data_IF_521215147852
#
_entry.id   IF_521215147852
#
_cell.length_a   1.000
_cell.length_b   1.000
_cell.length_c   1.000
_cell.angle_alpha   90.00
_cell.angle_beta   90.00
_cell.angle_gamma   90.00
#
_symmetry.space_group_name_H-M   'P 1'
#
loop_
_entity.id
_entity.type
_entity.pdbx_description
1 polymer ?
#
# COMPACT_ATOMS: atom_id res chain seq x y z
N UNK A 1 -17.48 15.44 -16.30
CA UNK A 1 -16.08 15.69 -16.33
C UNK A 1 -14.67 15.22 -15.10
N UNK A 2 -14.10 14.70 -15.87
CA UNK A 2 -13.14 14.46 -15.12
C UNK A 2 -12.67 14.94 -14.15
N UNK A 3 -12.60 15.24 -12.89
CA UNK A 3 -11.59 16.46 -12.48
C UNK A 3 -10.16 15.63 -11.48
N UNK A 4 -8.98 16.22 -12.01
CA UNK A 4 -7.98 15.89 -11.63
C UNK A 4 -7.35 16.87 -10.69
N UNK A 5 -6.88 16.11 -9.21
CA UNK A 5 -6.42 16.51 -8.36
C UNK A 5 -4.69 16.61 -8.53
N UNK A 6 -4.23 17.90 -8.82
CA UNK A 6 -2.66 17.50 -8.15
C UNK A 6 -2.02 17.39 -7.28
N UNK A 7 -0.81 17.14 -6.76
CA UNK A 7 0.08 17.39 -5.56
C UNK A 7 -0.38 18.85 -5.50
N UNK A 8 0.28 19.98 -5.79
CA UNK A 8 0.51 21.48 -5.89
C UNK A 8 -0.98 22.08 -5.81
N UNK A 9 -1.96 21.21 -5.29
CA UNK A 9 -3.20 21.57 -5.12
C UNK A 9 -3.90 20.49 -3.75
N UNK A 10 -3.03 20.07 -3.20
CA UNK A 10 -3.02 19.88 -1.47
C UNK A 10 -2.72 20.37 -0.23
N UNK A 11 -2.87 21.10 0.09
CA UNK A 11 -2.48 22.34 0.95
C UNK A 11 -1.38 21.53 2.16
N UNK A 12 -0.39 22.42 2.54
CA UNK A 12 0.51 21.85 3.75
C UNK A 12 -1.04 21.60 5.13
N UNK A 13 -0.65 19.93 5.48
CA UNK A 13 -1.15 18.98 6.40
C UNK A 13 -2.32 19.06 5.86
N UNK A 14 -3.51 18.84 4.82
CA UNK A 14 -4.15 18.67 4.25
C UNK A 14 -4.39 17.13 3.67
N UNK A 15 -5.09 16.10 4.18
CA UNK A 15 -5.39 14.77 3.29
C UNK A 15 -5.68 14.78 1.79
N UNK A 16 -5.24 13.66 1.08
CA UNK A 16 -5.75 14.37 -0.12
C UNK A 16 -7.15 13.93 -0.23
N UNK A 17 -7.93 13.02 0.54
CA UNK A 17 -9.38 13.05 0.69
C UNK A 17 -10.02 14.84 0.62
N UNK A 18 -9.15 15.74 1.69
CA UNK A 18 -9.67 16.42 2.26
C UNK A 18 -9.71 17.71 0.98
N UNK A 19 -8.74 17.46 0.38
CA UNK A 19 -8.01 19.01 -0.70
C UNK A 19 -9.08 18.04 -2.05
N UNK A 20 -9.67 16.95 -2.36
CA UNK A 20 -10.52 16.45 -3.74
C UNK A 20 -11.92 16.79 -2.54
N UNK A 21 -12.33 16.76 -1.49
CA UNK A 21 -13.91 17.44 -1.34
C UNK A 21 -13.67 18.94 -1.47
N UNK A 22 -12.39 19.81 -1.26
CA UNK A 22 -12.42 21.06 -1.57
C UNK A 22 -12.49 20.88 -3.27
N UNK A 23 -11.58 20.62 -3.75
CA UNK A 23 -11.59 20.66 -5.62
C UNK A 23 -12.76 20.70 -6.19
N UNK A 24 -13.76 19.50 -5.43
CA UNK A 24 -14.84 19.07 -6.28
C UNK A 24 -15.73 20.27 -5.95
N UNK A 25 -16.07 20.69 -5.18
CA UNK A 25 -16.42 21.85 -3.88
C UNK A 25 -16.24 23.32 -4.78
N UNK A 26 -15.11 23.38 -5.30
CA UNK A 26 -15.18 24.37 -6.06
C UNK A 26 -15.28 24.46 -7.57
N UNK A 27 -15.02 23.42 -7.76
CA UNK A 27 -15.82 23.04 -9.31
C UNK A 27 -17.18 22.46 -9.52
N UNK A 28 -18.38 23.06 -8.40
CA UNK A 28 -19.45 22.63 -8.11
C UNK A 28 -19.93 21.31 -8.57
N UNK A 29 -18.64 19.97 -8.51
CA UNK A 29 -19.01 18.68 -8.74
C UNK A 29 -19.85 18.26 -7.80
N UNK A 30 -20.55 16.95 -8.01
CA UNK A 30 -20.78 15.87 -6.67
C UNK A 30 -19.78 14.62 -7.16
N UNK A 31 -19.11 14.73 -7.85
CA UNK A 31 -18.32 13.70 -8.42
C UNK A 31 -16.85 14.48 -7.46
N UNK A 32 -16.26 13.00 -6.50
CA UNK A 32 -15.06 13.85 -6.75
C UNK A 32 -13.63 13.57 -7.84
N UNK A 33 -12.77 14.34 -7.49
CA UNK A 33 -11.75 14.33 -8.58
C UNK A 33 -11.50 12.98 -8.81
N UNK A 34 -10.59 12.21 -9.85
CA UNK A 34 -9.90 11.64 -9.97
C UNK A 34 -8.28 11.62 -9.71
N UNK A 35 -8.02 11.23 -9.20
CA UNK A 35 -6.48 11.32 -8.79
C UNK A 35 -5.58 11.19 -9.59
N UNK A 36 -4.90 11.74 -10.53
CA UNK A 36 -3.77 12.00 -11.42
C UNK A 36 -2.31 11.96 -10.13
N UNK A 37 -2.11 10.97 -9.88
CA UNK A 37 -1.47 11.18 -8.47
C UNK A 37 0.26 11.33 -9.20
N UNK A 38 0.54 12.28 -9.46
CA UNK A 38 1.61 12.50 -10.20
C UNK A 38 2.64 12.92 -8.75
N UNK A 39 3.06 11.99 -8.00
CA UNK A 39 4.20 12.05 -7.30
C UNK A 39 5.78 12.09 -7.69
N UNK A 40 5.63 12.79 -8.98
CA UNK A 40 7.14 13.07 -9.71
C UNK A 40 7.72 14.18 -8.82
N UNK A 41 7.98 14.56 -7.67
CA UNK A 41 8.48 15.83 -6.92
C UNK A 41 8.73 15.60 -5.40
N UNK A 42 7.39 15.70 -4.63
CA UNK A 42 7.82 15.68 -3.16
C UNK A 42 6.71 14.62 -2.98
N UNK A 43 7.51 14.44 -1.86
CA UNK A 43 6.69 12.60 -1.19
C UNK A 43 5.21 13.35 -0.34
N UNK A 44 4.34 12.76 -0.16
CA UNK A 44 3.27 12.80 0.18
C UNK A 44 3.41 13.10 1.51
N UNK A 45 3.03 14.26 2.60
CA UNK A 45 3.52 13.95 3.60
C UNK A 45 2.35 14.04 4.86
N UNK A 46 1.99 13.61 6.01
CA UNK A 46 1.22 13.72 7.28
C UNK A 46 1.76 13.77 8.44
N UNK A 47 1.17 14.49 9.41
CA UNK A 47 1.11 15.10 10.35
C UNK A 47 0.38 14.03 11.10
N UNK A 48 0.71 13.18 11.87
CA UNK A 48 0.15 11.86 12.53
C UNK A 48 0.06 12.08 14.01
N UNK A 49 0.50 12.34 14.50
CA UNK A 49 0.87 13.00 16.13
C UNK A 49 2.11 14.01 16.08
N UNK A 50 2.28 14.67 17.44
CA UNK A 50 3.25 15.41 18.04
C UNK A 50 4.17 14.98 17.31
N UNK A 51 4.47 13.98 17.34
CA UNK A 51 5.99 13.34 17.33
C UNK A 51 6.34 12.23 15.95
N UNK A 52 5.40 12.33 15.50
CA UNK A 52 5.37 11.45 13.91
C UNK A 52 4.67 12.13 12.62
N UNK A 53 6.15 12.23 12.22
CA UNK A 53 5.43 13.10 10.19
C UNK A 53 5.45 11.64 9.29
N UNK A 54 4.47 11.22 8.75
CA UNK A 54 5.16 10.31 7.67
C UNK A 54 5.12 10.48 6.50
N UNK A 55 5.46 10.06 5.95
CA UNK A 55 6.11 10.33 4.12
C UNK A 55 5.61 8.66 3.45
N UNK A 56 5.16 9.34 1.98
CA UNK A 56 4.74 8.41 1.28
C UNK A 56 5.63 8.48 -0.20
N UNK A 57 6.33 8.27 -0.88
CA UNK A 57 7.02 8.22 -1.66
C UNK A 57 7.29 7.07 -2.84
N UNK A 58 7.15 7.45 -4.29
CA UNK A 58 7.13 5.94 -5.14
C UNK A 58 8.76 6.12 -4.68
N UNK A 59 9.47 4.03 -4.90
CA UNK A 59 10.24 3.74 -4.57
C UNK A 59 10.89 3.98 -6.31
N UNK A 60 12.23 4.16 -5.96
CA UNK A 60 13.28 4.37 -6.93
C UNK A 60 14.34 3.72 -6.62
N UNK A 61 15.48 3.00 -7.87
CA UNK A 61 16.37 2.16 -7.76
C UNK A 61 16.90 2.22 -6.60
N UNK A 62 17.27 3.77 -6.17
CA UNK A 62 18.03 4.25 -5.08
C UNK A 62 17.71 3.45 -3.78
N UNK A 63 16.69 3.20 -3.65
CA UNK A 63 15.88 2.21 -2.44
C UNK A 63 16.35 0.74 -2.42
N UNK A 64 16.87 0.38 -3.58
CA UNK A 64 17.47 -1.38 -3.21
C UNK A 64 18.04 -1.73 -2.05
N UNK A 65 19.03 -0.81 -1.93
CA UNK A 65 19.94 -1.75 -0.36
C UNK A 65 19.03 -1.68 0.68
N UNK A 66 17.83 -0.58 0.81
CA UNK A 66 17.04 -0.74 1.92
C UNK A 66 15.96 -1.88 1.85
N UNK A 67 15.49 -2.07 0.36
CA UNK A 67 14.84 -3.40 0.40
C UNK A 67 15.62 -4.50 0.89
N UNK A 68 16.93 -4.55 0.14
CA UNK A 68 17.18 -5.71 0.38
C UNK A 68 17.43 -6.26 1.90
N UNK A 69 18.39 -4.77 2.96
CA UNK A 69 18.18 -5.06 4.03
C UNK A 69 16.92 -5.92 4.88
N UNK A 70 15.98 -5.19 4.61
CA UNK A 70 14.50 -5.43 4.91
C UNK A 70 13.58 -6.46 4.96
N UNK A 71 14.29 -7.06 3.59
CA UNK A 71 13.70 -8.25 3.15
C UNK A 71 14.48 -9.62 4.00
N UNK A 72 15.96 -9.24 4.49
CA UNK A 72 16.48 -10.06 4.79
C UNK A 72 16.60 -10.11 6.40
N UNK A 73 15.80 -9.37 7.10
CA UNK A 73 15.38 -9.15 8.38
C UNK A 73 14.71 -10.30 8.97
N UNK A 74 15.01 -10.86 10.33
CA UNK A 74 14.26 -12.02 10.12
C UNK A 74 12.88 -12.16 10.83
N UNK A 75 12.53 -10.78 10.97
CA UNK A 75 11.04 -10.57 10.99
C UNK A 75 10.33 -10.27 9.61
N UNK A 76 10.69 -9.66 8.41
CA UNK A 76 10.32 -9.66 7.36
C UNK A 76 10.59 -11.18 6.82
N UNK A 77 11.65 -11.73 6.87
CA UNK A 77 11.97 -12.45 5.85
C UNK A 77 11.36 -14.01 6.10
N UNK A 78 10.63 -14.21 7.20
CA UNK A 78 9.97 -15.91 7.32
C UNK A 78 7.81 -15.26 6.77
N UNK A 79 8.44 -14.10 6.37
CA UNK A 79 6.94 -13.78 5.59
C UNK A 79 6.83 -13.31 4.01
N UNK A 80 8.14 -12.95 3.82
CA UNK A 80 8.31 -12.17 2.57
C UNK A 80 9.47 -12.82 2.27
N UNK A 81 9.92 -12.61 0.42
CA UNK A 81 10.25 -12.93 0.07
C UNK A 81 11.92 -12.97 0.80
N UNK A 82 12.20 -13.84 1.37
CA UNK A 82 13.69 -13.46 2.18
C UNK A 82 15.17 -14.05 1.16
N UNK A 83 16.09 -13.73 1.57
CA UNK A 83 17.67 -14.39 1.19
C UNK A 83 17.90 -13.61 -0.11
N UNK A 84 17.40 -11.98 -0.51
CA UNK A 84 17.87 -11.49 -1.58
C UNK A 84 18.83 -11.08 -1.42
N UNK A 85 19.41 -11.02 -2.57
CA UNK A 85 20.59 -9.55 -2.59
C UNK A 85 19.61 -8.51 -4.03
N UNK A 86 20.84 -7.78 -4.46
CA UNK A 86 20.65 -6.75 -5.12
C UNK A 86 19.70 -6.91 -6.00
N UNK A 87 20.40 -7.93 -7.26
CA UNK A 87 20.34 -8.36 -7.94
C UNK A 87 18.88 -8.81 -8.21
N UNK A 88 18.69 -9.39 -7.40
CA UNK A 88 17.08 -10.16 -7.02
C UNK A 88 15.73 -8.97 -7.02
N UNK A 89 16.37 -8.15 -6.30
CA UNK A 89 15.65 -7.26 -5.79
C UNK A 89 15.68 -6.25 -6.89
N UNK A 90 16.20 -6.07 -8.04
CA UNK A 90 16.37 -5.43 -9.09
C UNK A 90 15.57 -5.84 -10.18
N UNK A 91 15.83 -7.21 -10.41
CA UNK A 91 14.73 -7.66 -11.10
C UNK A 91 13.12 -8.11 -10.89
N UNK A 92 12.96 -8.27 -9.55
CA UNK A 92 11.73 -8.04 -9.16
C UNK A 92 10.91 -6.90 -9.08
N UNK A 93 11.59 -5.74 -8.87
CA UNK A 93 10.71 -4.43 -8.14
C UNK A 93 10.89 -3.60 -9.88
N UNK A 94 12.01 -3.93 -10.19
CA UNK A 94 12.60 -2.84 -11.85
C UNK A 94 11.43 -2.91 -12.28
N UNK A 95 10.57 -4.01 -12.88
CA UNK A 95 9.85 -3.78 -13.75
C UNK A 95 8.62 -3.22 -13.65
N UNK A 96 8.27 -3.17 -12.31
CA UNK A 96 7.30 -1.89 -12.10
C UNK A 96 7.52 -0.62 -11.64
N UNK A 97 9.02 -0.63 -11.58
CA UNK A 97 9.39 0.81 -11.42
C UNK A 97 9.48 1.66 -12.97
N UNK A 98 9.78 1.07 -13.89
CA UNK A 98 9.61 1.15 -15.36
C UNK A 98 8.44 1.32 -16.12
N UNK A 99 7.49 0.57 -15.36
CA UNK A 99 6.09 0.72 -15.74
C UNK A 99 5.32 -0.05 -16.63
N UNK A 100 6.32 -1.52 -16.63
CA UNK A 100 6.07 -2.77 -17.43
C UNK A 100 5.44 -3.53 -17.15
N UNK A 101 5.39 -3.70 -15.50
CA UNK A 101 4.25 -4.43 -14.96
C UNK A 101 3.61 -3.50 -13.72
N UNK A 102 2.07 -3.77 -13.80
CA UNK A 102 1.35 -2.70 -13.53
C UNK A 102 1.34 -2.38 -11.73
N UNK A 103 2.21 -2.75 -10.96
CA UNK A 103 2.02 -2.77 -9.91
C UNK A 103 2.93 -1.86 -9.34
N UNK A 104 2.39 -1.04 -8.43
CA UNK A 104 3.24 0.59 -7.93
C UNK A 104 3.67 0.02 -6.92
N UNK A 105 4.77 0.78 -6.31
CA UNK A 105 5.33 0.56 -5.14
C UNK A 105 5.90 1.80 -4.59
N UNK A 106 5.84 2.14 -2.93
CA UNK A 106 6.14 3.34 -2.23
C UNK A 106 7.03 3.07 -1.24
N UNK A 107 7.76 3.85 -0.58
CA UNK A 107 8.66 4.39 0.61
C UNK A 107 8.07 4.77 1.46
N UNK A 108 7.69 4.05 2.63
CA UNK A 108 7.53 4.86 3.91
C UNK A 108 8.81 5.58 4.80
N UNK A 109 8.35 6.65 5.08
CA UNK A 109 8.98 7.55 6.04
C UNK A 109 8.75 8.04 7.13
N UNK A 110 9.29 7.86 8.31
CA UNK A 110 8.88 7.74 9.64
C UNK A 110 9.92 9.35 10.18
N UNK A 111 9.46 10.09 10.60
CA UNK A 111 10.68 11.53 10.74
C UNK A 111 11.34 11.60 9.57
N UNK A 112 11.21 11.51 7.94
CA UNK A 112 11.97 12.11 7.11
C UNK A 112 13.80 10.39 7.04
N UNK A 113 13.06 9.35 7.17
CA UNK A 113 14.02 8.04 7.67
C UNK A 113 13.05 7.31 6.96
N UNK A 114 13.04 6.48 5.87
CA UNK A 114 12.87 5.54 5.20
C UNK A 114 12.76 3.72 6.35
N UNK A 115 11.59 3.57 6.60
CA UNK A 115 10.98 2.44 6.95
C UNK A 115 10.97 1.01 7.05
N UNK A 116 10.38 1.05 5.33
CA UNK A 116 9.98 -0.11 5.31
C UNK A 116 9.59 0.37 3.82
N UNK A 117 8.39 -0.21 2.86
CA UNK A 117 7.85 -0.11 1.62
C UNK A 117 6.41 -0.81 1.58
N UNK A 118 5.65 -0.35 0.73
CA UNK A 118 4.28 -1.00 0.13
C UNK A 118 3.75 -1.15 -1.25
N UNK A 119 3.20 -2.12 -1.55
CA UNK A 119 2.91 -2.19 -3.06
C UNK A 119 1.22 -2.04 -3.27
N UNK A 120 0.74 -1.35 -4.43
CA UNK A 120 -0.64 -1.61 -4.32
C UNK A 120 -0.40 -2.06 -6.31
N UNK A 121 -1.99 -2.76 -6.70
CA UNK A 121 -2.31 -3.47 -7.71
C UNK A 121 -3.27 -4.02 -8.13
N UNK A 122 -4.12 -3.72 -9.45
CA UNK A 122 -5.40 -4.78 -9.69
C UNK A 122 -5.17 -5.80 -9.38
N UNK A 123 -5.54 -6.69 -8.85
CA UNK A 123 -5.63 -8.11 -8.88
C UNK A 123 -6.33 -8.66 -10.37
N UNK A 124 -7.22 -8.01 -11.06
CA UNK A 124 -7.61 -8.54 -12.17
C UNK A 124 -6.61 -8.24 -13.19
N UNK A 125 -5.17 -7.86 -12.61
CA UNK A 125 -4.12 -7.37 -13.86
C UNK A 125 -3.42 -8.64 -13.59
N UNK A 126 -3.23 -9.36 -12.90
CA UNK A 126 -2.58 -10.94 -12.06
C UNK A 126 -2.98 -11.96 -12.46
N UNK A 127 -3.41 -12.40 -13.64
CA UNK A 127 -4.27 -13.47 -14.16
C UNK A 127 -4.24 -14.58 -13.09
N UNK A 128 -3.03 -15.68 -13.22
CA UNK A 128 -3.04 -16.34 -12.19
C UNK A 128 -3.14 -16.72 -10.60
N UNK A 129 -2.73 -14.87 -9.97
CA UNK A 129 -3.55 -14.44 -8.43
C UNK A 129 -5.06 -14.50 -8.83
N UNK A 130 -5.53 -13.98 -9.87
CA UNK A 130 -7.06 -13.78 -9.81
C UNK A 130 -7.71 -14.71 -9.30
N UNK A 131 -6.91 -16.09 -10.21
CA UNK A 131 -7.78 -17.28 -9.89
C UNK A 131 -7.91 -18.27 -8.61
N UNK A 132 -7.03 -17.34 -7.96
CA UNK A 132 -6.70 -17.64 -6.69
C UNK A 132 -7.80 -17.09 -5.55
N UNK A 133 -7.78 -15.54 -6.07
CA UNK A 133 -8.25 -14.80 -4.98
C UNK A 133 -9.86 -14.89 -5.22
N UNK A 134 -10.40 -14.70 -3.90
CA UNK A 134 -11.75 -14.47 -3.81
C UNK A 134 -12.73 -13.11 -4.13
N UNK A 135 -11.51 -12.27 -4.44
CA UNK A 135 -12.33 -10.77 -4.89
C UNK A 135 -11.43 -10.04 -5.95
N UNK A 136 -10.88 -11.01 -6.99
CA UNK A 136 -10.21 -10.79 -8.24
C UNK A 136 -10.80 -9.12 -9.01
N UNK A 137 -11.66 -8.70 -8.42
CA UNK A 137 -11.72 -7.29 -8.91
C UNK A 137 -11.28 -6.31 -7.83
N UNK A 138 -10.56 -6.42 -6.97
CA UNK A 138 -10.44 -5.91 -5.74
C UNK A 138 -9.28 -5.24 -6.15
N UNK A 139 -8.72 -4.19 -5.35
CA UNK A 139 -7.88 -3.86 -5.30
C UNK A 139 -6.30 -4.53 -4.16
N UNK A 140 -5.54 -4.82 -4.90
CA UNK A 140 -4.38 -5.82 -4.32
C UNK A 140 -3.49 -4.36 -3.14
N UNK A 141 -3.34 -4.83 -2.28
CA UNK A 141 -1.86 -4.17 -1.42
C UNK A 141 -1.39 -4.96 -0.82
N UNK A 142 0.42 -4.67 -0.27
CA UNK A 142 1.46 -5.96 0.02
C UNK A 142 2.00 -5.05 1.36
N UNK A 143 2.65 -4.59 2.50
CA UNK A 143 3.30 -3.86 2.90
C UNK A 143 4.25 -4.38 4.18
N UNK A 144 5.51 -4.06 4.00
CA UNK A 144 6.45 -4.46 4.84
C UNK A 144 7.11 -2.76 5.77
N UNK A 145 7.00 -2.64 7.08
CA UNK A 145 8.19 -2.51 8.05
C UNK A 145 9.06 -3.52 8.37
N UNK A 146 10.32 -2.52 7.35
CA UNK A 146 11.25 -3.41 7.45
C UNK A 146 12.79 -3.07 8.80
N UNK A 147 11.97 -1.41 9.41
CA UNK A 147 12.97 -1.33 10.50
C UNK A 147 12.13 -1.75 11.92
N UNK A 148 13.40 -3.11 12.49
CA UNK A 148 12.98 -3.69 13.69
C UNK A 148 12.15 -3.05 14.44
N UNK A 149 12.95 -2.03 14.96
CA UNK A 149 12.82 -0.77 16.07
C UNK A 149 11.46 -0.15 16.27
N UNK A 150 10.75 0.04 15.21
CA UNK A 150 9.36 0.69 14.53
C UNK A 150 8.30 -0.71 14.31
N UNK A 151 8.53 -1.65 14.50
CA UNK A 151 7.53 -2.98 14.94
C UNK A 151 6.97 -2.81 16.50
N UNK A 152 5.38 -2.83 15.91
CA UNK A 152 4.58 -2.90 17.91
C UNK A 152 4.58 -1.62 18.40
N UNK A 153 5.11 -0.79 17.58
CA UNK A 153 5.16 0.58 17.83
C UNK A 153 3.35 1.32 17.02
N UNK A 154 2.36 0.62 16.88
CA UNK A 154 1.09 1.03 16.46
C UNK A 154 1.74 1.82 14.96
N UNK A 155 2.14 2.17 14.52
CA UNK A 155 2.72 2.78 13.53
C UNK A 155 2.35 1.88 11.89
N UNK A 156 2.31 0.99 12.32
CA UNK A 156 1.77 -0.07 10.88
C UNK A 156 0.48 -0.19 10.59
N UNK A 157 -0.79 0.43 11.23
CA UNK A 157 -1.73 0.63 11.58
C UNK A 157 -2.65 2.03 10.56
N UNK A 158 -1.53 2.84 10.73
CA UNK A 158 -1.55 4.24 10.60
C UNK A 158 -1.17 4.84 9.20
N UNK A 159 0.47 4.36 9.34
CA UNK A 159 0.78 4.03 8.01
C UNK A 159 -0.25 3.36 6.86
N UNK A 160 -0.56 2.14 7.11
CA UNK A 160 -2.30 1.70 6.20
C UNK A 160 -3.00 2.59 5.76
N UNK A 161 -3.28 3.22 7.43
CA UNK A 161 -4.51 4.08 6.76
C UNK A 161 -4.19 5.38 6.06
N UNK A 162 -3.17 5.84 6.00
CA UNK A 162 -3.17 7.00 5.20
C UNK A 162 -2.19 6.32 3.41
N UNK A 163 -1.81 5.32 3.86
CA UNK A 163 -1.92 4.55 2.28
C UNK A 163 -2.87 4.55 1.80
N UNK A 164 -3.77 3.15 2.19
CA UNK A 164 -4.97 2.64 1.62
C UNK A 164 -6.25 4.30 1.30
N UNK A 165 -6.21 5.14 2.10
CA UNK A 165 -7.04 6.07 2.43
C UNK A 165 -6.93 7.59 1.04
N UNK A 166 -5.44 7.93 1.26
CA UNK A 166 -5.16 9.00 0.43
C UNK A 166 -4.63 8.25 -0.84
N UNK A 167 -3.76 7.85 -0.92
CA UNK A 167 -3.14 7.27 -2.19
C UNK A 167 -3.59 6.07 -3.02
N UNK A 168 -4.38 4.78 -2.31
CA UNK A 168 -4.92 3.64 -3.01
C UNK A 168 -6.05 3.96 -3.60
N UNK A 169 -6.86 4.59 -2.74
CA UNK A 169 -8.48 4.74 -3.26
C UNK A 169 -8.32 5.89 -4.26
N UNK A 170 -7.61 6.51 -4.13
CA UNK A 170 -7.95 7.57 -5.28
C UNK A 170 -7.11 7.77 -6.66
N UNK A 171 -6.41 6.46 -6.44
CA UNK A 171 -5.94 6.16 -8.16
C UNK A 171 -6.32 5.25 -8.40
N UNK A 172 -7.79 4.61 -8.12
CA UNK A 172 -8.25 3.03 -8.50
C UNK A 172 -9.82 3.76 -8.87
N UNK A 173 -10.14 3.92 -10.35
CA UNK A 173 -11.43 4.80 -9.78
C UNK A 173 -12.34 3.48 -9.76
N UNK A 174 -13.72 3.66 -9.30
CA UNK A 174 -14.58 3.20 -9.06
C UNK A 174 -13.73 1.51 -7.61
N UNK A 175 -12.91 2.13 -7.34
CA UNK A 175 -12.25 0.78 -6.39
C UNK A 175 -13.75 0.73 -4.77
N UNK A 176 -13.85 -0.15 -5.01
CA UNK A 176 -14.90 -0.93 -3.49
C UNK A 176 -14.33 -1.41 -2.48
N UNK A 177 -13.31 -2.21 -2.71
CA UNK A 177 -13.32 -3.06 -1.54
C UNK A 177 -11.39 -3.48 -2.34
N UNK A 178 -10.74 -3.38 -1.15
CA UNK A 178 -9.20 -3.64 -1.03
C UNK A 178 -9.07 -4.56 -0.55
N UNK A 179 -7.80 -5.63 -1.05
CA UNK A 179 -7.76 -6.98 -0.46
C UNK A 179 -5.93 -7.22 -0.05
N UNK A 180 -5.67 -7.88 0.85
CA UNK A 180 -4.48 -8.24 1.60
C UNK A 180 -4.77 -9.75 1.93
N UNK A 181 -3.51 -10.57 1.52
CA UNK A 181 -3.79 -11.74 1.95
C UNK A 181 -2.49 -12.74 2.61
N UNK A 182 -2.23 -12.13 3.86
CA UNK A 182 -0.93 -12.23 5.10
C UNK A 182 -1.19 -13.87 5.43
N UNK A 183 -0.19 -14.31 5.61
CA UNK A 183 0.06 -15.90 6.01
C UNK A 183 -0.76 -15.90 7.45
N UNK A 184 -1.47 -17.10 7.31
CA UNK A 184 -2.49 -17.37 8.69
C UNK A 184 -1.49 -17.47 9.87
N UNK A 185 -0.50 -17.27 9.78
CA UNK A 185 0.89 -17.57 11.45
C UNK A 185 1.19 -16.42 11.26
N UNK A 186 0.79 -15.21 9.90
CA UNK A 186 1.17 -13.94 10.89
C UNK A 186 0.29 -12.40 11.54
N UNK A 187 0.29 -13.50 12.79
CA UNK A 187 -1.09 -12.86 13.41
C UNK A 187 -0.95 -11.20 13.59
N UNK A 188 0.66 -10.61 13.73
CA UNK A 188 0.61 -9.44 13.50
C UNK A 188 -0.40 -8.56 12.23
N UNK A 189 0.30 -8.90 11.07
CA UNK A 189 -0.14 -8.34 10.05
C UNK A 189 -2.24 -8.39 9.88
N UNK A 190 -1.88 -9.77 10.81
CA UNK A 190 -3.58 -9.94 11.10
C UNK A 190 -4.28 -8.74 11.70
N UNK A 191 -3.70 -8.78 12.78
CA UNK A 191 -4.27 -7.50 13.90
C UNK A 191 -3.97 -6.02 13.04
N UNK A 192 -2.92 -6.14 12.65
CA UNK A 192 -3.28 -4.85 12.08
C UNK A 192 -4.21 -4.11 10.89
N UNK A 193 -4.62 -5.23 9.85
CA UNK A 193 -6.07 -5.80 9.20
C UNK A 193 -6.57 -5.58 9.66
N UNK A 194 -7.54 -6.05 10.92
CA UNK A 194 -8.42 -6.44 11.82
C UNK A 194 -8.71 -4.64 12.43
N UNK A 195 -7.52 -4.12 12.77
CA UNK A 195 -7.65 -2.66 12.81
C UNK A 195 -8.08 -1.55 12.35
N UNK A 196 -7.62 -2.07 11.35
CA UNK A 196 -8.25 -1.25 10.12
C UNK A 196 -9.69 -1.56 9.58
N UNK A 197 -9.98 -2.20 10.12
CA UNK A 197 -11.42 -2.71 9.62
C UNK A 197 -11.35 -3.85 8.64
N UNK A 198 -10.45 -4.50 8.03
CA UNK A 198 -10.58 -5.56 7.55
C UNK A 198 -11.55 -6.69 8.14
N UNK A 199 -12.29 -7.36 7.15
CA UNK A 199 -13.09 -8.62 7.18
C UNK A 199 -12.04 -9.73 6.93
N UNK A 200 -11.83 -10.79 7.39
CA UNK A 200 -10.92 -12.21 7.66
C UNK A 200 -11.98 -13.07 6.86
N UNK A 201 -11.85 -13.20 5.58
CA UNK A 201 -12.92 -14.08 4.68
C UNK A 201 -11.76 -15.28 4.63
N UNK A 202 -11.93 -15.93 3.25
CA UNK A 202 -11.54 -17.86 3.30
C UNK A 202 -9.94 -17.80 3.12
N UNK A 203 -9.58 -18.72 3.58
CA UNK A 203 -8.18 -19.39 3.90
C UNK A 203 -7.79 -20.21 2.63
N UNK A 204 -7.06 -19.52 1.42
CA UNK A 204 -6.17 -20.60 0.62
C UNK A 204 -4.84 -20.65 0.30
N UNK A 205 -4.16 -21.60 -0.63
CA UNK A 205 -2.87 -21.65 -0.64
C UNK A 205 -2.24 -21.23 -1.76
N UNK A 206 -1.43 -20.53 -1.29
CA UNK A 206 -0.60 -19.48 -2.91
C UNK A 206 0.74 -20.38 -2.48
N UNK A 207 1.32 -20.52 -4.10
CA UNK A 207 2.50 -21.00 -4.32
C UNK A 207 3.85 -20.02 -3.37
N UNK A 208 4.49 -20.45 -2.81
CA UNK A 208 5.76 -19.45 -2.46
C UNK A 208 7.36 -19.49 -3.29
N UNK A 209 8.35 -19.13 -3.34
CA UNK A 209 9.27 -19.07 -3.98
C UNK A 209 9.84 -19.87 -3.81
N UNK A 210 9.74 -20.47 -2.72
CA UNK A 210 10.87 -22.17 -2.00
C UNK A 210 10.30 -23.10 -3.24
N UNK A 211 9.23 -23.01 -4.00
CA UNK A 211 8.61 -23.95 -4.27
C UNK A 211 7.56 -25.12 -3.71
N UNK A 212 7.37 -24.62 -2.91
CA UNK A 212 5.77 -25.16 -1.85
C UNK A 212 4.92 -24.22 -1.74
N UNK A 213 3.65 -24.02 -0.86
CA UNK A 213 2.52 -23.25 -0.34
C UNK A 213 3.09 -22.98 0.77
N UNK A 214 2.25 -21.69 0.78
CA UNK A 214 1.71 -20.96 1.85
C UNK A 214 0.45 -20.83 2.00
N UNK A 215 -0.42 -21.30 3.16
CA UNK A 215 -1.41 -21.08 3.41
C UNK A 215 -1.93 -19.39 4.04
N UNK A 216 -2.38 -18.63 3.36
CA UNK A 216 -3.20 -17.41 3.58
C UNK A 216 -4.10 -16.72 4.00
N UNK A 217 -4.73 -16.16 3.71
CA UNK A 217 -6.09 -15.32 5.12
C UNK A 217 -6.64 -14.09 4.30
N UNK A 218 -7.35 -14.28 3.12
CA UNK A 218 -7.90 -13.26 2.20
C UNK A 218 -8.29 -11.86 3.34
N UNK A 219 -8.19 -11.24 3.23
CA UNK A 219 -9.04 -9.61 4.11
C UNK A 219 -9.03 -8.64 3.26
N UNK A 220 -10.44 -8.58 3.28
CA UNK A 220 -10.64 -7.51 2.63
C UNK A 220 -11.33 -6.34 3.33
N UNK A 221 -10.91 -5.02 2.58
CA UNK A 221 -11.59 -3.76 3.10
C UNK A 221 -12.55 -3.27 1.94
N UNK A 222 -13.98 -2.87 2.68
CA UNK A 222 -14.39 -2.63 2.07
C UNK A 222 -14.60 -0.72 1.83
N UNK A 223 -14.11 -0.18 1.10
CA UNK A 223 -13.70 1.04 0.99
C UNK A 223 -14.63 2.69 1.48
N UNK A 224 -16.15 2.03 1.15
CA UNK A 224 -17.23 3.07 1.49
C UNK A 224 -17.56 3.06 3.32
N UNK A 225 -17.30 1.42 4.08
CA UNK A 225 -17.46 0.91 5.23
C UNK A 225 -16.36 1.56 6.07
N UNK A 226 -15.46 1.38 5.46
CA UNK A 226 -14.24 1.43 6.47
C UNK A 226 -13.25 2.92 6.46
N UNK A 227 -13.06 3.38 5.28
CA UNK A 227 -12.83 4.65 4.80
C UNK A 227 -13.20 5.47 4.67
N UNK A 228 -14.39 5.64 4.86
CA UNK A 228 -15.35 6.52 4.51
C UNK A 228 -15.50 7.09 3.41
N UNK A 229 -14.94 7.02 2.46
CA UNK A 229 -14.44 7.17 1.10
C UNK A 229 -16.38 7.01 0.44
N UNK A 230 -17.09 8.42 -0.34
CA UNK A 230 -18.09 8.45 -0.90
C UNK A 230 -18.11 7.96 -2.29
#
# INVERSE_FOLDING_TARGET
MRIELTRSQVGDGESWAEAADRVAADAGSTHRPVLAVDLSGDPLRFQVDDQHTFALRPMTEGDYPDVVRWVNTPHVAKWWDGNRDLEHVADYYGPGLRGEDPVRYWIWEVNGRSVGFCQDYRIADHPEYALLCTRPDAIGFDYVIGEASRVDRGLGTSLLWVFLRDLVVPAYDGASELFAAPDHRNTRSLRVLEKLGATQGLWFDEPNWQGGVDTVVGCSIDVRRVLRWA
#
